data_IF_893678506435
#
_entry.id   IF_893678506435
#
_cell.length_a   1.000
_cell.length_b   1.000
_cell.length_c   1.000
_cell.angle_alpha   90.00
_cell.angle_beta   90.00
_cell.angle_gamma   90.00
#
_symmetry.space_group_name_H-M   'P 1'
#
loop_
_entity.id
_entity.type
_entity.pdbx_description
1 polymer ?
#
# COMPACT_ATOMS: atom_id res chain seq x y z
N UNK A 1 -92.21 26.40 61.40
CA UNK A 1 -91.72 25.14 60.98
C UNK A 1 -90.47 25.87 60.16
N UNK A 2 -89.51 25.49 61.14
CA UNK A 2 -88.17 26.51 61.11
C UNK A 2 -87.60 25.14 60.82
N UNK A 3 -87.10 24.94 59.02
CA UNK A 3 -86.38 23.90 58.75
C UNK A 3 -84.60 23.85 59.18
N UNK A 4 -83.78 23.15 59.59
CA UNK A 4 -82.39 23.53 60.01
C UNK A 4 -81.77 22.80 58.67
N UNK A 5 -80.69 23.84 58.23
CA UNK A 5 -80.14 23.63 56.86
C UNK A 5 -79.07 22.65 57.86
N UNK A 6 -78.39 21.67 57.86
CA UNK A 6 -77.31 20.77 58.10
C UNK A 6 -75.81 21.58 57.34
N UNK A 7 -74.98 21.61 58.25
CA UNK A 7 -73.63 22.49 57.53
C UNK A 7 -73.05 21.22 56.60
N UNK A 8 -72.51 21.50 55.24
CA UNK A 8 -71.86 20.84 54.80
C UNK A 8 -70.28 20.87 54.92
N UNK A 9 -69.73 19.54 55.84
CA UNK A 9 -68.45 19.29 55.74
C UNK A 9 -67.29 20.07 54.32
N UNK A 10 -66.25 20.32 54.98
CA UNK A 10 -65.44 20.86 53.79
C UNK A 10 -64.90 19.55 53.22
N UNK A 11 -64.93 19.19 51.94
CA UNK A 11 -64.29 18.37 51.00
C UNK A 11 -62.69 19.03 51.14
N UNK A 12 -61.91 17.71 51.82
CA UNK A 12 -59.88 17.51 51.49
C UNK A 12 -60.19 17.34 50.47
N UNK A 13 -58.64 18.29 49.82
CA UNK A 13 -58.67 18.33 48.95
C UNK A 13 -57.44 16.56 48.53
N UNK A 14 -58.07 15.82 47.60
CA UNK A 14 -57.28 14.48 47.29
C UNK A 14 -56.26 14.96 46.80
N UNK A 15 -55.14 14.38 47.41
CA UNK A 15 -53.58 14.38 46.77
C UNK A 15 -53.68 13.84 45.88
N UNK A 16 -54.08 13.99 44.45
CA UNK A 16 -53.44 13.06 43.53
C UNK A 16 -51.80 12.84 43.11
N UNK A 17 -51.45 11.23 43.51
CA UNK A 17 -50.25 11.16 43.78
C UNK A 17 -49.63 12.15 41.96
N UNK A 18 -48.49 12.50 42.34
CA UNK A 18 -47.38 12.95 41.04
C UNK A 18 -47.49 11.95 40.10
N UNK A 19 -47.92 11.81 38.97
CA UNK A 19 -47.91 10.48 37.92
C UNK A 19 -46.23 10.62 37.23
N UNK A 20 -45.61 9.91 37.42
CA UNK A 20 -44.58 9.21 36.89
C UNK A 20 -44.22 8.45 35.63
N UNK A 21 -43.87 9.01 34.75
CA UNK A 21 -43.44 7.97 33.43
C UNK A 21 -42.59 6.94 33.73
N UNK A 22 -43.32 5.42 33.39
CA UNK A 22 -42.24 4.49 33.55
C UNK A 22 -41.46 4.85 32.13
N UNK A 23 -40.36 4.17 32.18
CA UNK A 23 -39.40 3.98 31.10
C UNK A 23 -39.90 3.62 29.79
N UNK A 24 -40.62 2.89 29.56
CA UNK A 24 -41.19 2.16 28.80
C UNK A 24 -42.70 3.06 28.10
N UNK A 25 -43.09 4.34 28.94
CA UNK A 25 -44.17 4.73 28.29
C UNK A 25 -43.15 6.05 28.21
N UNK A 26 -42.18 6.48 27.98
CA UNK A 26 -41.07 7.58 27.51
C UNK A 26 -40.75 6.92 26.14
N UNK A 27 -40.46 5.91 26.15
CA UNK A 27 -39.90 5.22 24.68
C UNK A 27 -41.27 4.79 23.85
N UNK A 28 -42.46 4.83 24.49
CA UNK A 28 -43.86 4.55 23.62
C UNK A 28 -43.88 5.92 22.67
N UNK A 29 -43.82 6.93 24.07
CA UNK A 29 -44.19 8.16 23.72
C UNK A 29 -42.79 8.97 22.63
N UNK A 30 -41.88 8.34 22.74
CA UNK A 30 -40.83 8.88 21.86
C UNK A 30 -40.86 8.26 20.40
N UNK A 31 -41.25 6.99 20.34
CA UNK A 31 -41.42 5.88 19.27
C UNK A 31 -43.10 6.66 18.20
N UNK A 32 -43.82 7.34 18.73
CA UNK A 32 -44.69 8.43 18.16
C UNK A 32 -44.08 9.52 17.77
N UNK A 33 -43.40 10.05 17.99
CA UNK A 33 -42.65 11.08 17.10
C UNK A 33 -41.69 10.39 15.87
N UNK A 34 -41.36 9.49 16.37
CA UNK A 34 -40.52 8.70 14.69
C UNK A 34 -41.59 8.31 13.69
N UNK A 35 -42.81 7.83 14.48
CA UNK A 35 -43.93 7.33 13.01
C UNK A 35 -44.59 8.67 12.38
N UNK A 36 -44.91 9.81 12.84
CA UNK A 36 -45.56 10.97 12.84
C UNK A 36 -43.92 11.53 11.70
N UNK A 37 -43.29 11.14 11.34
CA UNK A 37 -42.38 12.42 10.73
C UNK A 37 -41.30 11.23 10.14
N UNK A 38 -41.66 10.21 9.77
CA UNK A 38 -40.67 9.48 9.16
C UNK A 38 -40.12 9.17 7.93
N UNK A 39 -40.35 10.23 7.15
CA UNK A 39 -39.19 10.81 6.05
C UNK A 39 -38.00 11.11 6.19
N UNK A 40 -38.46 12.10 7.57
CA UNK A 40 -37.27 13.30 8.07
C UNK A 40 -36.55 11.72 8.89
N UNK A 41 -37.32 11.10 10.28
CA UNK A 41 -36.18 10.76 10.82
C UNK A 41 -35.41 9.41 9.66
N UNK A 42 -36.20 8.57 8.55
CA UNK A 42 -35.35 8.58 8.43
C UNK A 42 -33.80 8.90 7.14
N UNK A 43 -34.18 9.84 6.67
CA UNK A 43 -33.52 10.94 5.93
C UNK A 43 -32.30 11.22 6.97
N UNK A 44 -32.72 11.48 8.04
CA UNK A 44 -31.31 12.22 8.75
C UNK A 44 -30.24 10.60 9.67
N UNK A 45 -31.13 9.58 9.83
CA UNK A 45 -30.63 8.03 10.01
C UNK A 45 -29.94 7.53 8.84
N UNK A 46 -30.03 7.75 7.96
CA UNK A 46 -29.68 7.49 6.42
C UNK A 46 -28.36 8.27 6.68
N UNK A 47 -28.22 9.71 6.69
CA UNK A 47 -27.27 10.71 6.73
C UNK A 47 -26.15 10.14 7.33
N UNK A 48 -26.74 9.74 9.14
CA UNK A 48 -25.57 9.58 9.96
C UNK A 48 -24.92 8.33 9.72
N UNK A 49 -25.93 6.98 9.14
CA UNK A 49 -25.41 6.14 8.86
C UNK A 49 -24.37 5.50 7.69
N UNK A 50 -24.82 6.89 6.42
CA UNK A 50 -23.69 6.33 5.74
C UNK A 50 -22.75 7.08 6.01
N UNK A 51 -22.59 7.87 6.74
CA UNK A 51 -21.26 8.94 7.51
C UNK A 51 -20.61 8.06 7.93
N UNK A 52 -20.99 7.47 9.12
CA UNK A 52 -19.93 6.43 9.74
C UNK A 52 -19.62 4.75 9.14
N UNK A 53 -20.45 4.85 8.50
CA UNK A 53 -20.63 3.49 7.38
C UNK A 53 -19.20 3.76 6.53
N UNK A 54 -18.59 5.10 6.22
CA UNK A 54 -17.68 5.42 5.46
C UNK A 54 -16.65 5.50 5.73
N UNK A 55 -16.63 6.35 6.90
CA UNK A 55 -15.65 6.68 7.88
C UNK A 55 -15.37 4.99 8.49
N UNK A 56 -15.71 4.44 8.91
CA UNK A 56 -15.76 2.95 9.34
C UNK A 56 -14.97 1.76 8.20
N UNK A 57 -15.44 2.49 6.83
CA UNK A 57 -14.97 1.31 5.68
C UNK A 57 -13.25 2.10 5.18
N UNK A 58 -12.90 3.32 5.76
CA UNK A 58 -11.84 4.26 5.00
C UNK A 58 -11.04 3.38 6.26
N UNK A 59 -11.38 3.61 7.19
CA UNK A 59 -10.86 3.23 8.73
C UNK A 59 -10.03 1.71 8.20
N UNK A 60 -11.19 0.60 7.90
CA UNK A 60 -11.01 -0.13 7.85
C UNK A 60 -10.25 -1.00 6.76
N UNK A 61 -9.85 -0.44 5.59
CA UNK A 61 -9.58 -0.79 4.25
C UNK A 61 -7.64 -0.18 4.20
N UNK A 62 -7.48 1.26 5.25
CA UNK A 62 -6.35 1.77 5.27
C UNK A 62 -5.69 0.88 6.32
N UNK A 63 -6.33 0.38 7.79
CA UNK A 63 -5.45 -0.46 8.30
C UNK A 63 -5.24 -1.65 7.81
N UNK A 64 -5.92 -2.90 6.95
CA UNK A 64 -5.69 -3.36 6.10
C UNK A 64 -4.22 -3.25 5.41
N UNK A 65 -4.46 -2.04 4.29
CA UNK A 65 -3.49 -2.06 3.28
C UNK A 65 -1.98 -1.65 4.12
N UNK A 66 -1.68 -0.82 5.30
CA UNK A 66 -0.93 -1.03 6.15
C UNK A 66 -0.02 -2.24 6.53
N UNK A 67 -1.20 -2.88 7.70
CA UNK A 67 -0.63 -4.06 7.72
C UNK A 67 -0.07 -4.93 6.71
N UNK A 68 -0.89 -5.28 5.30
CA UNK A 68 0.34 -5.69 4.27
C UNK A 68 1.61 -5.52 3.89
N UNK A 69 1.59 -4.15 4.03
CA UNK A 69 2.69 -3.41 4.15
C UNK A 69 3.93 -3.38 4.55
N UNK A 70 3.45 -3.40 5.89
CA UNK A 70 4.90 -3.38 6.58
C UNK A 70 5.13 -5.04 7.23
N UNK A 71 3.81 -6.11 6.51
CA UNK A 71 4.18 -7.54 6.63
C UNK A 71 5.24 -7.93 5.45
N UNK A 72 5.42 -6.99 4.50
CA UNK A 72 5.92 -6.47 3.08
C UNK A 72 7.85 -6.09 3.24
N UNK A 73 7.43 -5.23 4.06
CA UNK A 73 8.53 -4.78 4.63
C UNK A 73 9.20 -5.65 5.72
N UNK A 74 8.95 -6.42 6.66
CA UNK A 74 9.77 -7.14 7.19
C UNK A 74 9.70 -8.66 6.69
N UNK A 75 8.79 -9.14 5.45
CA UNK A 75 9.61 -10.14 4.74
C UNK A 75 11.08 -9.93 3.50
N UNK A 76 10.78 -8.70 3.42
CA UNK A 76 11.73 -8.19 2.21
C UNK A 76 13.09 -7.71 3.22
N UNK A 77 13.17 -7.34 4.20
CA UNK A 77 14.03 -6.72 4.79
C UNK A 77 14.63 -5.40 4.44
N UNK A 78 14.97 -4.32 5.80
CA UNK A 78 14.55 -2.58 5.19
C UNK A 78 16.40 -2.52 4.91
N UNK A 79 17.19 -4.06 5.02
CA UNK A 79 18.44 -3.54 4.85
C UNK A 79 19.47 -4.06 3.35
N UNK A 80 18.34 -3.81 2.73
CA UNK A 80 18.89 -3.82 1.20
C UNK A 80 19.17 -2.39 0.91
N UNK A 81 20.10 -2.06 0.25
CA UNK A 81 20.37 -1.03 -0.75
C UNK A 81 20.93 -1.17 -2.23
N UNK A 82 20.59 -0.25 -2.90
CA UNK A 82 20.83 -0.28 -4.81
C UNK A 82 21.63 1.07 -4.69
N UNK A 83 22.39 0.88 -5.87
CA UNK A 83 23.68 1.62 -6.05
C UNK A 83 23.64 1.33 -7.71
N UNK A 84 22.95 2.88 -8.22
CA UNK A 84 22.94 2.93 -9.62
C UNK A 84 23.66 4.12 -10.14
N UNK A 85 24.54 3.86 -11.49
CA UNK A 85 24.93 4.67 -12.47
C UNK A 85 24.20 6.05 -12.14
N UNK A 86 24.12 7.07 -11.48
CA UNK A 86 23.08 8.49 -11.42
C UNK A 86 23.11 9.06 -13.12
N UNK A 87 22.34 9.91 -12.91
CA UNK A 87 22.15 10.81 -14.43
C UNK A 87 22.72 11.67 -13.24
N UNK A 88 24.48 12.36 -13.57
CA UNK A 88 24.63 13.84 -13.10
C UNK A 88 23.97 14.81 -14.26
N UNK A 89 23.75 16.24 -13.91
CA UNK A 89 23.15 17.44 -14.19
C UNK A 89 24.40 17.89 -15.39
N UNK A 90 24.65 17.63 -16.59
CA UNK A 90 25.31 18.23 -17.44
C UNK A 90 26.64 17.58 -17.58
N UNK A 91 26.61 15.71 -17.11
CA UNK A 91 28.19 14.88 -17.47
C UNK A 91 27.76 14.07 -18.44
N UNK A 92 26.77 13.72 -18.48
CA UNK A 92 25.94 12.39 -19.64
C UNK A 92 25.17 11.20 -18.07
N UNK A 93 25.22 9.92 -18.91
CA UNK A 93 24.80 8.79 -17.68
C UNK A 93 26.34 8.53 -17.47
N UNK A 94 25.88 8.77 -16.42
CA UNK A 94 27.19 7.87 -15.38
C UNK A 94 27.51 6.44 -15.78
N UNK A 95 28.49 5.91 -15.13
CA UNK A 95 28.60 4.43 -15.29
C UNK A 95 29.25 4.12 -14.00
N UNK A 96 29.22 3.07 -13.80
CA UNK A 96 29.96 2.03 -12.53
C UNK A 96 31.01 1.60 -13.03
N UNK A 97 32.44 1.59 -12.37
CA UNK A 97 33.55 0.52 -12.77
C UNK A 97 33.23 -0.62 -12.10
N UNK A 98 34.15 -1.41 -13.57
CA UNK A 98 33.60 -2.90 -12.98
C UNK A 98 34.41 -3.38 -11.90
N UNK A 99 35.01 -2.56 -11.41
CA UNK A 99 35.62 -3.39 -9.57
C UNK A 99 34.43 -2.64 -8.75
N UNK A 100 33.74 -1.92 -9.14
CA UNK A 100 32.09 -1.58 -8.16
C UNK A 100 31.65 -2.71 -7.16
N UNK A 101 31.85 -3.59 -7.49
CA UNK A 101 31.38 -5.04 -7.01
C UNK A 101 32.24 -5.34 -6.04
N UNK A 102 33.45 -5.84 -6.56
CA UNK A 102 34.67 -6.28 -4.93
C UNK A 102 34.87 -5.34 -3.87
N UNK A 103 34.74 -3.78 -4.51
CA UNK A 103 34.75 -2.69 -3.43
C UNK A 103 33.66 -2.47 -2.77
N UNK A 104 32.35 -2.45 -3.57
CA UNK A 104 31.21 -2.84 -2.19
C UNK A 104 31.09 -3.61 -1.17
N UNK A 105 31.58 -4.91 -2.02
CA UNK A 105 32.22 -6.09 -0.50
C UNK A 105 33.30 -6.29 0.10
N UNK A 106 33.82 -5.06 0.35
CA UNK A 106 35.08 -4.69 1.14
C UNK A 106 34.38 -4.00 2.09
N UNK A 107 33.31 -3.15 2.14
CA UNK A 107 32.63 -2.93 3.59
C UNK A 107 32.30 -3.79 4.51
N UNK A 108 32.56 -3.63 5.48
CA UNK A 108 32.53 -4.05 6.36
C UNK A 108 31.66 -4.81 6.89
N UNK A 109 30.17 -3.88 7.31
CA UNK A 109 28.66 -4.13 8.12
C UNK A 109 27.84 -5.02 6.41
N UNK A 110 28.79 -4.97 5.29
CA UNK A 110 28.30 -5.38 4.14
C UNK A 110 27.81 -7.08 3.90
N UNK A 111 26.63 -7.53 3.79
CA UNK A 111 26.82 -9.30 4.14
C UNK A 111 26.54 -9.89 2.79
N UNK A 112 25.95 -9.69 1.73
CA UNK A 112 25.99 -10.09 0.38
C UNK A 112 25.74 -8.92 -0.89
N UNK A 113 26.67 -9.00 -1.80
CA UNK A 113 26.57 -8.32 -3.31
C UNK A 113 26.21 -8.40 -4.11
N UNK A 114 25.86 -8.02 -4.92
CA UNK A 114 25.22 -8.82 -6.07
C UNK A 114 25.01 -7.84 -7.75
N UNK A 115 25.46 -7.98 -8.61
CA UNK A 115 25.13 -6.57 -9.54
C UNK A 115 24.56 -7.26 -10.87
N UNK A 116 24.05 -5.96 -11.48
CA UNK A 116 23.07 -6.55 -12.76
C UNK A 116 23.63 -5.53 -13.31
N UNK A 117 24.16 -6.19 -14.90
CA UNK A 117 24.37 -5.63 -15.92
C UNK A 117 23.28 -5.42 -17.01
N UNK A 118 23.08 -4.34 -17.66
CA UNK A 118 22.01 -4.21 -18.34
C UNK A 118 22.44 -4.55 -20.01
N UNK A 119 21.86 -5.23 -20.86
CA UNK A 119 22.29 -5.94 -22.13
C UNK A 119 21.31 -5.00 -23.16
N UNK A 120 22.02 -3.80 -23.17
CA UNK A 120 21.01 -3.00 -24.08
C UNK A 120 21.16 -3.26 -25.58
N UNK A 121 21.71 -3.96 -26.38
CA UNK A 121 21.83 -4.29 -27.30
C UNK A 121 20.81 -5.65 -28.01
N UNK A 122 20.32 -6.44 -26.90
CA UNK A 122 19.38 -7.53 -26.81
C UNK A 122 18.17 -7.08 -26.75
N UNK A 123 17.55 -8.05 -26.98
CA UNK A 123 16.07 -8.06 -27.26
C UNK A 123 15.69 -9.88 -26.55
N UNK A 124 14.46 -9.75 -26.04
CA UNK A 124 13.59 -11.33 -25.88
C UNK A 124 12.96 -11.45 -26.99
N UNK A 125 12.49 -12.54 -27.32
CA UNK A 125 11.15 -13.20 -28.03
C UNK A 125 11.22 -14.55 -28.31
N UNK A 126 9.43 -15.16 -27.61
CA UNK A 126 9.21 -16.26 -27.61
C UNK A 126 9.86 -17.39 -28.80
N UNK A 127 9.79 -16.60 -29.94
CA UNK A 127 10.91 -17.10 -31.11
C UNK A 127 11.70 -16.31 -31.81
N UNK A 128 12.30 -16.58 -33.01
CA UNK A 128 12.33 -16.11 -34.20
C UNK A 128 12.00 -15.33 -34.97
N UNK A 129 10.43 -15.73 -35.23
CA UNK A 129 9.69 -15.27 -36.10
C UNK A 129 8.59 -14.13 -35.52
N UNK A 130 9.04 -13.65 -34.20
CA UNK A 130 8.60 -12.22 -33.69
C UNK A 130 9.47 -11.17 -34.56
N UNK A 131 8.28 -10.37 -35.06
CA UNK A 131 9.10 -9.37 -35.97
C UNK A 131 9.94 -8.04 -34.51
N UNK A 132 11.37 -7.60 -35.58
CA UNK A 132 12.05 -7.04 -34.10
C UNK A 132 11.27 -5.60 -34.17
N UNK A 133 10.88 -5.15 -32.69
CA UNK A 133 10.45 -3.69 -32.04
C UNK A 133 9.67 -4.52 -31.30
N UNK A 134 8.31 -5.36 -31.42
CA UNK A 134 7.78 -6.06 -30.77
C UNK A 134 8.16 -6.66 -29.16
N UNK A 135 9.04 -6.13 -28.87
CA UNK A 135 9.88 -6.37 -27.43
C UNK A 135 8.66 -6.59 -26.24
N UNK A 136 7.35 -6.70 -25.71
CA UNK A 136 6.76 -6.68 -25.08
C UNK A 136 7.26 -5.87 -23.80
N UNK A 137 7.89 -4.56 -24.28
CA UNK A 137 8.56 -4.18 -22.62
C UNK A 137 9.39 -4.85 -21.77
N UNK A 138 10.04 -6.37 -22.69
CA UNK A 138 10.94 -6.98 -22.06
C UNK A 138 12.02 -6.70 -21.95
N UNK A 139 13.37 -6.64 -21.23
CA UNK A 139 14.54 -6.52 -21.32
C UNK A 139 15.45 -7.65 -21.11
N UNK A 140 16.84 -7.55 -21.23
CA UNK A 140 17.81 -8.79 -20.74
C UNK A 140 18.89 -8.08 -20.07
N UNK A 141 19.36 -8.57 -18.84
CA UNK A 141 20.27 -8.61 -18.39
C UNK A 141 20.98 -9.40 -17.80
N UNK A 142 22.23 -8.88 -17.81
CA UNK A 142 23.35 -10.06 -16.90
C UNK A 142 23.03 -10.22 -15.59
N UNK A 143 23.19 -11.21 -14.91
CA UNK A 143 23.03 -11.16 -13.52
C UNK A 143 24.18 -11.94 -12.77
N UNK A 144 24.87 -11.66 -11.33
CA UNK A 144 25.25 -12.66 -10.67
C UNK A 144 24.80 -14.01 -10.33
N UNK A 145 25.24 -15.17 -9.77
CA UNK A 145 24.45 -16.21 -9.47
C UNK A 145 24.00 -15.79 -8.04
N UNK A 146 24.73 -14.86 -7.04
CA UNK A 146 24.78 -14.22 -5.49
C UNK A 146 23.13 -13.29 -5.90
N UNK A 147 22.57 -12.81 -7.08
CA UNK A 147 21.62 -11.93 -7.05
C UNK A 147 20.33 -12.56 -6.52
N UNK A 148 19.99 -13.69 -6.66
CA UNK A 148 18.39 -14.33 -5.81
C UNK A 148 18.70 -13.96 -4.38
N UNK A 149 19.81 -14.39 -3.72
CA UNK A 149 19.93 -15.00 -2.47
C UNK A 149 20.05 -12.98 -1.95
N UNK A 150 20.88 -12.67 -2.23
CA UNK A 150 20.84 -10.71 -2.30
C UNK A 150 20.10 -10.24 -1.71
N UNK A 151 18.65 -10.48 -3.08
CA UNK A 151 17.26 -10.05 -2.86
C UNK A 151 16.30 -10.70 -2.06
N UNK A 152 16.99 -11.79 -1.61
CA UNK A 152 16.43 -12.65 -0.69
C UNK A 152 14.59 -13.13 -1.93
N UNK A 153 14.89 -13.15 -2.77
CA UNK A 153 13.90 -13.77 -3.89
C UNK A 153 13.83 -15.11 -3.82
N UNK A 154 12.79 -15.78 -4.42
CA UNK A 154 12.30 -17.13 -4.63
C UNK A 154 11.96 -17.59 -6.19
N UNK A 155 12.27 -19.13 -6.37
CA UNK A 155 11.99 -19.54 -7.57
C UNK A 155 10.11 -20.16 -7.45
N UNK A 156 9.71 -19.44 -8.31
CA UNK A 156 8.58 -19.93 -8.92
C UNK A 156 8.84 -21.36 -9.58
N UNK A 157 9.36 -21.78 -10.20
CA UNK A 157 9.71 -22.93 -11.12
C UNK A 157 11.77 -23.26 -11.44
N UNK A 158 11.54 -24.10 -11.34
CA UNK A 158 13.33 -24.60 -11.98
C UNK A 158 14.45 -24.13 -11.21
N UNK A 159 15.20 -23.35 -11.49
CA UNK A 159 16.82 -23.07 -10.44
C UNK A 159 16.82 -21.76 -11.09
N UNK A 160 17.79 -21.29 -10.38
CA UNK A 160 18.36 -20.17 -10.78
C UNK A 160 19.54 -20.08 -11.29
N UNK A 161 20.25 -19.08 -12.14
CA UNK A 161 21.55 -19.33 -12.31
C UNK A 161 23.13 -19.45 -11.04
N UNK A 162 23.66 -20.47 -11.66
CA UNK A 162 24.37 -20.89 -10.62
C UNK A 162 26.00 -20.91 -11.41
N UNK A 163 27.35 -20.66 -10.53
CA UNK A 163 28.68 -20.94 -10.90
C UNK A 163 28.97 -22.01 -11.84
N UNK A 164 28.16 -23.14 -11.93
CA UNK A 164 28.78 -24.15 -12.67
C UNK A 164 27.73 -24.11 -14.01
N UNK A 165 26.99 -23.13 -14.75
CA UNK A 165 26.62 -23.13 -15.88
C UNK A 165 27.21 -21.61 -16.73
N UNK A 166 27.88 -20.97 -16.31
CA UNK A 166 28.73 -19.93 -16.44
C UNK A 166 28.70 -19.61 -18.52
N UNK A 167 28.98 -20.82 -19.13
CA UNK A 167 29.21 -20.85 -20.46
C UNK A 167 28.02 -21.34 -21.43
N UNK A 168 27.04 -21.76 -20.74
CA UNK A 168 25.95 -22.15 -21.51
C UNK A 168 25.13 -21.22 -21.83
N UNK A 169 24.12 -21.37 -22.71
CA UNK A 169 23.10 -20.25 -23.32
C UNK A 169 21.73 -20.51 -22.22
N UNK A 170 21.78 -20.31 -21.40
CA UNK A 170 20.44 -20.55 -20.38
C UNK A 170 20.57 -19.12 -20.08
N UNK A 171 19.11 -19.20 -19.34
CA UNK A 171 17.92 -17.83 -19.08
C UNK A 171 16.97 -17.62 -18.00
N UNK A 172 16.97 -17.50 -16.77
CA UNK A 172 16.10 -16.93 -16.08
C UNK A 172 15.21 -16.15 -16.25
N UNK A 173 13.63 -16.41 -16.53
CA UNK A 173 13.11 -15.09 -16.69
C UNK A 173 12.18 -14.84 -15.01
N UNK A 174 12.00 -13.44 -15.18
CA UNK A 174 11.28 -12.59 -14.02
C UNK A 174 9.66 -13.20 -14.38
N UNK A 175 9.17 -12.66 -13.24
CA UNK A 175 7.53 -13.06 -13.35
C UNK A 175 7.17 -12.48 -13.90
N UNK A 176 6.79 -11.34 -14.57
CA UNK A 176 6.09 -11.03 -15.42
C UNK A 176 6.61 -10.85 -16.86
N UNK A 177 7.51 -11.54 -17.53
CA UNK A 177 8.54 -11.80 -18.87
C UNK A 177 8.45 -13.12 -18.79
N UNK A 178 7.94 -14.04 -18.14
CA UNK A 178 7.42 -15.63 -18.25
C UNK A 178 5.88 -15.32 -18.82
N UNK A 179 5.17 -14.82 -18.02
CA UNK A 179 3.77 -14.59 -18.24
C UNK A 179 3.62 -13.55 -19.67
N UNK A 180 4.29 -12.59 -20.28
CA UNK A 180 4.24 -12.23 -21.43
C UNK A 180 4.99 -12.68 -22.51
N UNK A 181 6.13 -14.00 -22.05
CA UNK A 181 5.74 -14.88 -23.30
C UNK A 181 4.90 -15.88 -23.21
N UNK A 182 4.47 -16.67 -22.66
CA UNK A 182 3.40 -17.48 -22.12
C UNK A 182 3.86 -18.44 -21.81
N UNK A 183 4.94 -18.66 -20.50
CA UNK A 183 5.75 -19.69 -20.06
C UNK A 183 5.23 -19.80 -19.02
N UNK A 184 4.41 -20.61 -18.26
CA UNK A 184 3.78 -20.21 -17.29
C UNK A 184 4.57 -21.94 -16.34
N UNK A 185 5.21 -22.61 -17.02
CA UNK A 185 5.80 -23.93 -16.38
C UNK A 185 7.28 -24.68 -16.99
N UNK A 186 7.92 -25.12 -16.88
CA UNK A 186 9.48 -25.92 -16.98
C UNK A 186 9.45 -27.19 -17.32
N UNK A 187 8.04 -27.62 -17.14
CA UNK A 187 7.73 -29.34 -17.79
C UNK A 187 8.68 -29.64 -18.79
N UNK A 188 8.95 -28.91 -19.97
CA UNK A 188 9.28 -29.38 -21.07
C UNK A 188 10.39 -28.22 -21.52
N UNK A 189 11.62 -28.42 -21.75
CA UNK A 189 12.56 -27.52 -22.06
C UNK A 189 11.87 -26.77 -23.07
N UNK A 190 12.21 -25.51 -22.67
CA UNK A 190 11.31 -23.87 -23.32
C UNK A 190 12.78 -23.51 -23.76
N UNK A 191 12.75 -22.81 -25.02
CA UNK A 191 13.54 -21.77 -25.48
C UNK A 191 13.36 -20.45 -25.29
N UNK A 192 14.04 -19.72 -25.88
CA UNK A 192 14.03 -18.23 -25.93
C UNK A 192 14.77 -17.56 -26.87
N UNK A 193 14.21 -16.64 -27.82
CA UNK A 193 15.02 -15.67 -28.73
C UNK A 193 15.57 -14.43 -27.84
N UNK A 194 17.39 -14.99 -27.92
CA UNK A 194 17.51 -13.34 -27.23
C UNK A 194 19.12 -13.30 -28.23
N UNK A 195 18.96 -11.71 -28.68
CA UNK A 195 20.06 -11.20 -28.84
C UNK A 195 20.53 -11.94 -30.19
N UNK A 196 19.68 -12.71 -31.11
CA UNK A 196 20.19 -13.68 -32.01
C UNK A 196 20.44 -15.16 -32.04
N UNK A 197 20.61 -15.35 -30.71
CA UNK A 197 20.75 -16.73 -29.90
C UNK A 197 19.76 -17.37 -29.50
N UNK A 198 19.57 -18.97 -29.58
CA UNK A 198 18.65 -19.34 -28.47
C UNK A 198 18.68 -19.84 -27.35
N UNK A 199 18.53 -19.22 -26.25
CA UNK A 199 18.47 -19.71 -25.16
C UNK A 199 17.49 -20.33 -23.88
N UNK A 200 17.82 -21.36 -23.32
CA UNK A 200 17.00 -22.33 -22.45
C UNK A 200 16.60 -21.64 -21.43
N UNK A 201 15.17 -21.79 -20.70
CA UNK A 201 14.87 -21.11 -19.75
C UNK A 201 15.11 -22.22 -18.89
N UNK A 202 15.86 -22.03 -17.60
CA UNK A 202 16.11 -23.06 -16.41
C UNK A 202 15.24 -22.92 -15.89
N UNK A 203 14.84 -21.53 -15.34
CA UNK A 203 14.29 -20.92 -14.10
C UNK A 203 12.85 -19.95 -14.75
N UNK A 204 12.04 -19.93 -13.72
CA UNK A 204 10.69 -18.30 -13.80
C UNK A 204 11.18 -17.67 -11.92
N UNK A 205 11.86 -16.36 -11.65
CA UNK A 205 11.67 -16.04 -10.55
C UNK A 205 10.44 -16.35 -9.84
N UNK A 206 10.12 -16.01 -8.80
CA UNK A 206 8.61 -15.59 -8.47
C UNK A 206 8.56 -14.18 -8.00
N UNK A 207 7.62 -12.84 -8.39
CA UNK A 207 7.43 -11.40 -8.18
C UNK A 207 8.77 -11.51 -7.30
N UNK A 208 9.28 -10.35 -7.57
CA UNK A 208 10.46 -9.04 -6.31
C UNK A 208 9.74 -7.86 -6.20
N UNK A 209 9.00 -7.58 -5.10
CA UNK A 209 8.45 -6.63 -4.73
C UNK A 209 9.35 -5.59 -4.74
N UNK A 210 10.49 -5.66 -4.29
CA UNK A 210 11.83 -4.65 -4.27
C UNK A 210 12.20 -4.39 -5.78
N UNK A 211 12.20 -5.03 -6.45
CA UNK A 211 13.17 -4.68 -8.06
C UNK A 211 12.03 -5.39 -9.17
N UNK A 212 10.77 -4.22 -9.74
CA UNK A 212 10.06 -4.81 -10.09
C UNK A 212 10.61 -5.10 -12.12
N UNK A 213 11.69 -3.94 -11.83
CA UNK A 213 12.48 -3.96 -13.18
C UNK A 213 12.78 -5.31 -13.63
N UNK A 214 13.56 -6.32 -12.74
CA UNK A 214 13.90 -7.50 -12.88
C UNK A 214 12.61 -8.50 -13.40
N UNK A 215 11.69 -8.32 -12.81
CA UNK A 215 10.60 -9.27 -13.46
C UNK A 215 10.21 -8.92 -14.61
N UNK A 216 10.50 -8.39 -15.50
CA UNK A 216 10.60 -7.86 -16.90
C UNK A 216 11.21 -8.49 -17.39
N UNK A 217 12.43 -8.93 -16.71
CA UNK A 217 13.91 -9.08 -17.32
C UNK A 217 14.14 -10.48 -17.64
N UNK A 218 14.49 -11.14 -18.81
CA UNK A 218 15.63 -12.52 -19.15
C UNK A 218 16.76 -11.97 -18.07
N UNK A 219 16.95 -12.64 -17.48
CA UNK A 219 18.44 -13.16 -16.48
C UNK A 219 19.43 -14.27 -17.33
N UNK A 220 20.70 -13.74 -17.63
CA UNK A 220 21.57 -14.14 -18.18
C UNK A 220 22.92 -14.35 -17.14
N UNK A 221 24.08 -15.29 -17.19
CA UNK A 221 24.64 -15.30 -16.69
C UNK A 221 25.82 -14.02 -17.45
N UNK A 222 26.65 -13.87 -16.37
CA UNK A 222 28.21 -12.16 -16.80
C UNK A 222 28.39 -12.63 -18.45
N UNK A 223 29.40 -14.28 -18.02
CA UNK A 223 29.70 -15.14 -18.86
C UNK A 223 29.27 -15.34 -19.82
N UNK A 224 28.00 -15.78 -20.09
CA UNK A 224 26.90 -15.84 -21.31
C UNK A 224 26.67 -14.92 -21.83
N UNK A 225 26.45 -13.89 -21.64
CA UNK A 225 26.41 -12.45 -21.88
C UNK A 225 27.21 -11.92 -22.73
N UNK A 226 28.14 -12.31 -22.52
CA UNK A 226 29.58 -11.86 -22.82
C UNK A 226 30.35 -12.47 -24.15
N UNK A 227 29.67 -13.73 -24.19
CA UNK A 227 30.20 -14.41 -25.45
C UNK A 227 28.76 -14.81 -25.83
N UNK A 228 27.72 -14.86 -26.03
CA UNK A 228 26.76 -14.63 -27.06
C UNK A 228 25.69 -13.33 -27.62
N UNK A 229 25.90 -12.36 -26.55
CA UNK A 229 25.18 -11.39 -26.80
C UNK A 229 26.17 -9.78 -26.66
N UNK A 230 26.99 -9.26 -26.15
CA UNK A 230 27.62 -8.33 -25.96
C UNK A 230 28.94 -8.18 -25.13
N UNK A 231 30.31 -7.43 -25.91
CA UNK A 231 31.59 -7.28 -25.10
C UNK A 231 31.31 -6.30 -24.27
N UNK A 232 32.25 -6.43 -23.30
CA UNK A 232 32.64 -5.37 -21.69
C UNK A 232 31.31 -4.59 -21.51
N UNK A 233 30.40 -5.79 -20.37
CA UNK A 233 29.85 -5.68 -19.88
C UNK A 233 29.90 -4.73 -18.55
N UNK A 234 29.34 -3.50 -18.36
CA UNK A 234 29.78 -3.20 -16.62
C UNK A 234 28.17 -3.17 -16.02
N UNK A 235 28.68 -2.91 -14.93
CA UNK A 235 27.18 -3.47 -13.71
C UNK A 235 26.23 -1.67 -14.15
N UNK A 236 25.28 -2.08 -14.52
CA UNK A 236 24.31 -0.85 -14.58
C UNK A 236 23.68 -0.81 -13.08
N UNK A 237 23.44 -2.05 -12.03
CA UNK A 237 22.92 -1.45 -10.68
C UNK A 237 24.16 -2.79 -9.92
N UNK A 238 24.10 -2.49 -8.95
CA UNK A 238 24.88 -3.64 -7.73
C UNK A 238 23.80 -3.16 -6.43
N UNK A 239 23.06 -4.44 -6.04
CA UNK A 239 22.29 -4.39 -4.81
C UNK A 239 23.15 -5.04 -3.88
N UNK A 240 23.05 -4.61 -2.89
CA UNK A 240 23.74 -4.55 -1.05
C UNK A 240 22.92 -4.47 -0.44
N UNK A 241 23.25 -5.80 0.69
CA UNK A 241 22.59 -6.38 1.36
C UNK A 241 23.59 -5.99 2.54
N UNK A 242 23.19 -5.07 3.65
CA UNK A 242 23.91 -5.18 4.82
C UNK A 242 23.11 -5.42 6.37
N UNK A 243 24.01 -5.25 7.11
CA UNK A 243 23.12 -5.32 8.66
C UNK A 243 22.66 -4.29 9.03
N UNK A 244 21.48 -4.18 9.14
CA UNK A 244 19.97 -3.71 9.04
C UNK A 244 20.69 -2.58 10.57
N UNK A 245 21.26 -3.00 11.41
CA UNK A 245 21.95 -1.77 12.18
C UNK A 245 22.89 -0.53 11.57
N UNK A 246 23.11 -1.04 10.59
CA UNK A 246 24.61 0.15 9.85
C UNK A 246 24.19 0.27 8.33
N UNK A 247 23.25 0.31 7.95
CA UNK A 247 22.19 0.64 6.22
C UNK A 247 22.34 1.72 6.21
N UNK A 248 22.39 3.13 7.17
CA UNK A 248 22.76 4.36 6.71
C UNK A 248 24.46 4.79 6.95
N UNK A 249 24.83 3.93 7.98
CA UNK A 249 26.44 4.04 7.89
C UNK A 249 26.94 3.64 6.43
N UNK A 250 26.73 2.57 6.15
CA UNK A 250 26.51 1.74 4.72
C UNK A 250 27.12 2.42 3.21
N UNK A 251 25.00 3.21 3.25
CA UNK A 251 24.77 4.15 2.70
C UNK A 251 25.91 5.36 2.53
N UNK A 252 26.21 6.15 3.42
CA UNK A 252 26.85 7.37 3.35
C UNK A 252 28.11 7.22 2.73
N UNK A 253 28.88 6.03 2.86
CA UNK A 253 30.23 6.18 2.46
C UNK A 253 30.29 4.85 0.80
N UNK A 254 29.33 4.31 0.62
CA UNK A 254 28.86 3.71 -0.99
C UNK A 254 29.40 4.12 -1.94
N UNK A 255 28.91 5.34 -2.58
CA UNK A 255 29.21 6.28 -3.65
C UNK A 255 30.49 6.07 -3.67
N UNK A 256 31.42 7.06 -2.60
CA UNK A 256 32.69 7.16 -2.87
C UNK A 256 33.78 6.23 -2.58
N UNK A 257 32.79 4.97 -2.04
CA UNK A 257 33.68 3.42 -2.15
C UNK A 257 33.40 3.12 -3.82
N UNK A 258 32.30 2.60 -4.64
CA UNK A 258 32.02 1.79 -5.66
C UNK A 258 32.49 2.94 -7.13
N UNK A 259 33.11 4.72 -7.02
CA UNK A 259 33.70 5.11 -7.75
C UNK A 259 34.08 6.32 -7.35
N UNK A 260 35.17 6.42 -6.61
CA UNK A 260 35.89 6.93 -5.83
C UNK A 260 36.32 8.46 -7.01
N UNK A 261 36.63 8.14 -8.31
CA UNK A 261 36.49 9.15 -9.01
C UNK A 261 35.67 10.42 -8.85
N UNK A 262 34.56 9.59 -9.40
CA UNK A 262 33.55 10.57 -9.48
C UNK A 262 31.66 9.91 -8.66
N UNK A 263 32.46 10.07 -6.96
CA UNK A 263 31.06 9.20 -6.17
C UNK A 263 29.73 10.51 -6.83
N UNK A 264 29.74 11.63 -6.98
CA UNK A 264 28.63 12.22 -7.50
C UNK A 264 27.63 11.44 -9.08
N UNK A 265 28.23 10.65 -9.68
CA UNK A 265 27.62 9.96 -10.62
C UNK A 265 27.09 8.30 -9.71
N UNK A 266 27.22 8.49 -8.87
CA UNK A 266 26.34 7.36 -8.44
C UNK A 266 25.30 7.70 -7.30
N UNK A 267 24.21 7.26 -7.43
CA UNK A 267 23.17 7.03 -6.80
C UNK A 267 23.05 5.86 -5.83
N UNK A 268 22.85 6.22 -4.58
CA UNK A 268 22.79 5.08 -3.58
C UNK A 268 21.05 5.32 -3.20
N UNK A 269 20.16 4.38 -3.56
CA UNK A 269 19.07 3.63 -2.88
C UNK A 269 18.72 3.07 -2.03
N UNK A 270 17.67 3.40 -1.00
CA UNK A 270 17.18 1.86 -0.65
C UNK A 270 15.63 1.84 -0.79
N UNK A 271 15.47 0.97 -1.49
CA UNK A 271 13.77 0.92 -2.05
C UNK A 271 12.95 0.49 -0.87
N UNK A 272 13.08 0.57 0.15
CA UNK A 272 12.42 0.39 1.33
C UNK A 272 11.80 1.85 1.88
N UNK A 273 12.11 3.04 1.58
CA UNK A 273 12.13 4.48 1.52
C UNK A 273 11.50 4.74 0.85
N UNK A 274 10.61 3.77 -0.56
CA UNK A 274 9.95 4.12 -1.19
C UNK A 274 8.06 4.04 -0.65
N UNK A 275 8.56 2.66 -0.04
CA UNK A 275 7.34 2.14 0.29
C UNK A 275 7.08 3.14 1.66
N UNK A 276 7.88 3.31 2.28
CA UNK A 276 7.68 3.97 3.51
C UNK A 276 7.32 5.42 3.13
N UNK A 277 8.04 6.12 2.26
CA UNK A 277 7.15 6.94 1.50
C UNK A 277 5.64 6.77 0.95
N UNK A 278 5.52 5.85 0.32
CA UNK A 278 3.87 5.91 -0.27
C UNK A 278 3.20 5.42 1.40
N UNK A 279 3.51 4.80 2.21
CA UNK A 279 2.36 4.38 3.69
C UNK A 279 2.45 5.66 4.24
N UNK A 280 3.35 6.84 4.04
CA UNK A 280 3.18 7.99 4.66
C UNK A 280 1.94 8.80 3.99
N UNK A 281 2.24 8.93 2.54
CA UNK A 281 0.90 9.61 1.74
C UNK A 281 -0.29 8.71 2.28
N UNK A 282 -0.63 7.58 2.17
CA UNK A 282 -1.66 6.93 2.37
C UNK A 282 -2.33 7.25 3.53
N UNK A 283 -1.39 7.41 4.41
CA UNK A 283 -1.53 7.79 5.82
C UNK A 283 -2.24 9.25 5.70
N UNK A 284 -1.36 10.11 4.89
CA UNK A 284 -1.86 11.48 5.14
C UNK A 284 -3.09 11.99 4.62
N UNK A 285 -3.56 10.87 2.55
CA UNK A 285 -4.96 11.15 2.59
C UNK A 285 -6.14 10.12 3.25
N UNK A 286 -5.78 9.06 4.21
CA UNK A 286 -7.22 8.62 4.85
C UNK A 286 -6.96 9.63 6.61
N UNK A 287 -6.15 10.54 6.91
CA UNK A 287 -6.33 11.59 7.79
C UNK A 287 -7.14 12.27 7.35
N UNK A 288 -6.90 13.14 6.01
CA UNK A 288 -7.61 13.95 5.44
C UNK A 288 -9.43 13.68 5.26
N UNK A 289 -9.83 12.15 4.42
CA UNK A 289 -10.99 11.87 4.66
C UNK A 289 -11.77 11.72 5.97
N UNK A 290 -10.73 11.12 7.06
CA UNK A 290 -11.42 11.29 8.21
C UNK A 290 -11.45 12.68 8.82
N UNK A 291 -10.62 13.74 8.64
CA UNK A 291 -11.11 15.29 8.68
C UNK A 291 -12.32 15.33 8.11
N UNK A 292 -12.51 14.99 6.54
CA UNK A 292 -13.62 15.26 5.82
C UNK A 292 -15.00 14.75 6.31
N UNK A 293 -14.73 13.41 7.07
CA UNK A 293 -15.82 12.99 7.34
C UNK A 293 -16.67 13.37 8.74
N UNK A 294 -15.52 13.94 9.80
CA UNK A 294 -15.89 14.40 11.19
C UNK A 294 -16.57 16.27 11.03
N UNK A 295 -16.14 16.53 9.90
CA UNK A 295 -16.81 17.74 9.36
C UNK A 295 -18.12 17.85 8.79
N UNK A 296 -18.39 16.44 7.98
CA UNK A 296 -19.46 16.13 7.44
C UNK A 296 -20.43 15.86 8.54
N UNK A 297 -20.11 14.98 9.23
CA UNK A 297 -20.84 14.26 10.43
C UNK A 297 -21.52 15.91 11.40
N UNK A 298 -20.48 16.75 11.56
CA UNK A 298 -20.72 17.85 12.54
C UNK A 298 -21.39 18.76 11.97
N UNK A 299 -21.92 19.17 11.03
CA UNK A 299 -22.85 20.10 9.97
C UNK A 299 -24.24 19.09 9.93
N UNK A 300 -24.25 17.71 9.78
CA UNK A 300 -25.38 17.13 9.52
C UNK A 300 -26.18 17.16 11.34
N UNK A 301 -25.42 17.01 11.76
CA UNK A 301 -25.41 17.06 13.48
C UNK A 301 -26.17 18.62 13.73
N UNK A 302 -25.39 19.59 13.09
CA UNK A 302 -26.13 21.10 13.47
C UNK A 302 -27.01 20.92 12.81
N UNK A 303 -27.31 20.46 10.97
CA UNK A 303 -29.11 20.08 10.58
C UNK A 303 -29.99 19.39 11.27
N UNK A 304 -29.52 18.96 12.16
CA UNK A 304 -30.39 17.88 13.00
C UNK A 304 -31.40 18.61 14.24
N UNK A 305 -29.71 19.26 14.68
CA UNK A 305 -30.17 20.64 15.69
C UNK A 305 -31.39 21.32 16.25
N UNK A 306 -31.13 22.17 14.46
CA UNK A 306 -31.65 23.39 14.04
C UNK A 306 -33.48 22.76 13.40
N UNK A 307 -33.52 21.57 12.98
CA UNK A 307 -34.57 21.08 12.83
C UNK A 307 -35.50 20.84 13.95
N UNK A 308 -34.78 20.32 15.33
CA UNK A 308 -35.26 19.68 16.11
C UNK A 308 -35.45 21.18 17.05
N UNK A 309 -34.86 22.40 17.05
CA UNK A 309 -34.88 23.35 17.71
C UNK A 309 -36.60 24.35 17.24
N UNK A 310 -36.49 24.28 16.02
CA UNK A 310 -37.72 24.30 15.32
C UNK A 310 -39.05 23.95 15.37
N UNK A 311 -38.80 22.34 15.79
CA UNK A 311 -40.22 21.65 16.40
C UNK A 311 -40.28 21.82 17.21
N UNK A 312 -39.64 22.30 18.08
CA UNK A 312 -39.96 22.31 19.74
C UNK A 312 -40.42 24.11 19.60
N UNK A 313 -39.72 24.79 18.83
CA UNK A 313 -40.82 26.27 19.24
C UNK A 313 -41.86 26.10 18.37
N UNK A 314 -42.22 25.30 17.73
CA UNK A 314 -43.48 25.40 16.44
C UNK A 314 -44.64 24.80 17.90
N UNK A 315 -44.09 24.08 18.87
CA UNK A 315 -45.29 23.05 19.96
C UNK A 315 -45.04 24.25 21.02
N UNK A 316 -44.12 25.20 21.03
CA UNK A 316 -43.63 25.81 23.05
C UNK A 316 -45.49 26.31 23.41
N UNK A 317 -46.50 26.55 22.15
CA UNK A 317 -47.64 26.46 22.68
C UNK A 317 -48.70 25.49 23.86
N UNK A 318 -48.25 24.35 23.09
CA UNK A 318 -49.01 23.29 23.98
C UNK A 318 -47.79 22.43 24.83
N UNK A 319 -46.63 23.13 24.65
CA UNK A 319 -46.22 22.52 25.84
C UNK A 319 -46.23 23.56 26.62
N UNK A 320 -46.31 24.26 26.55
CA UNK A 320 -46.65 26.14 27.77
C UNK A 320 -48.02 25.75 28.36
N UNK A 321 -49.36 25.08 27.80
CA UNK A 321 -50.57 24.39 27.98
C UNK A 321 -50.71 23.62 28.84
N UNK A 322 -49.94 22.34 28.82
CA UNK A 322 -49.47 21.16 29.48
C UNK A 322 -48.31 21.13 30.51
N UNK A 323 -47.44 22.17 30.72
CA UNK A 323 -47.27 22.42 32.05
C UNK A 323 -47.83 23.59 32.83
N UNK A 324 -48.89 24.11 31.93
CA UNK A 324 -49.86 24.90 33.10
C UNK A 324 -51.16 23.69 33.93
N UNK A 325 -50.69 23.00 32.97
CA UNK A 325 -51.42 22.02 33.80
C UNK A 325 -51.29 20.70 34.26
N UNK A 326 -50.17 21.06 35.37
CA UNK A 326 -49.22 20.38 36.00
C UNK A 326 -48.27 19.30 35.66
N UNK A 327 -48.03 19.71 34.12
CA UNK A 327 -47.18 18.49 33.63
C UNK A 327 -45.69 19.25 34.39
N UNK A 328 -44.70 18.15 34.66
CA UNK A 328 -43.77 18.73 35.25
C UNK A 328 -42.61 18.35 34.02
N UNK A 329 -41.25 18.83 34.19
CA UNK A 329 -39.78 18.84 33.20
C UNK A 329 -39.33 17.61 32.95
N UNK A 330 -39.81 16.56 33.84
CA UNK A 330 -38.99 15.21 33.54
C UNK A 330 -40.32 14.49 32.26
#
# INVERSE_FOLDING_TARGET
>A
MTTRTAPVAPMEPSSIPPSRMTPADTLRAAGIGLRTRRLRSVLSALGIMIGIGAMVAVLGLSESSKSDLLSQLDRLGTNMLQVQAGSGIGLGPGTLPEESVVMAARIGPVDTVASVADVGSARIYKNDLVPEGQTGGLSVAAADPNLLSTLQGSMAHGIFLDEASPDYPVTVLGDVAAERLGISSLRTPTNVWIGGEWFTVVGIMAPLELSPDLDRSALVSLSAAETYLEDDLVPSTIYVRTDPASVDDVRNVMAATVNPENPDQVEVTRPSDALEAREAAESALTNLFLGLGAVALLVGGVGIANVMVISVLERRGEIGLRRALGATKR
#
